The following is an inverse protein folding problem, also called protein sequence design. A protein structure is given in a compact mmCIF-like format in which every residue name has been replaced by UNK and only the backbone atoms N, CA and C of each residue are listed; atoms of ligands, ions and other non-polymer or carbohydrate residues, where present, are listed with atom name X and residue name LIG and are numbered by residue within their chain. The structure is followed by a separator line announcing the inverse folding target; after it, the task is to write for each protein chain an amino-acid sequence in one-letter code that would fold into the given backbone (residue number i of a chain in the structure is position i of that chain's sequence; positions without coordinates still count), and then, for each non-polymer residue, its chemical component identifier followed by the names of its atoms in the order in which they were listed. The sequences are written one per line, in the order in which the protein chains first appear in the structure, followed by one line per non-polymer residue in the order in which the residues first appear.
data_IF_468313356769
#
_entry.id   IF_468313356769
#
_cell.length_a   1.000
_cell.length_b   1.000
_cell.length_c   1.000
_cell.angle_alpha   90.00
_cell.angle_beta   90.00
_cell.angle_gamma   90.00
#
_symmetry.space_group_name_H-M   'P 1'
#
loop_
_entity.id
_entity.type
_entity.pdbx_description
1 polymer ?
#
# COMPACT_ATOMS: atom_id res chain seq x y z
N UNK A 1 6.54 -6.87 -16.58
CA UNK A 1 7.27 -6.04 -16.09
C UNK A 1 7.39 -6.37 -14.66
N UNK A 2 8.63 -6.92 -14.28
CA UNK A 2 8.35 -7.26 -13.10
C UNK A 2 8.35 -6.06 -11.81
N UNK A 3 7.88 -6.10 -10.65
CA UNK A 3 7.59 -5.35 -10.18
C UNK A 3 7.95 -6.43 -8.14
N UNK A 4 9.19 -5.47 -8.07
CA UNK A 4 9.07 -5.82 -6.33
C UNK A 4 8.51 -4.97 -5.40
N UNK A 5 7.73 -5.87 -4.53
CA UNK A 5 7.03 -5.33 -3.15
C UNK A 5 7.57 -5.54 -1.80
N UNK A 6 7.61 -4.65 -0.98
CA UNK A 6 8.31 -4.97 0.48
C UNK A 6 7.02 -3.75 1.32
N UNK A 7 7.36 -4.68 2.21
CA UNK A 7 6.47 -3.82 3.62
C UNK A 7 7.40 -3.31 4.89
N UNK A 8 7.61 -2.37 4.87
CA UNK A 8 8.52 -1.84 5.77
C UNK A 8 7.49 -0.94 7.09
N UNK A 9 7.50 -1.15 8.46
CA UNK A 9 7.07 -0.12 9.56
C UNK A 9 7.83 1.24 9.25
N UNK A 10 6.86 2.45 9.02
CA UNK A 10 7.35 3.64 9.28
C UNK A 10 7.28 3.83 10.79
N UNK A 11 8.77 4.21 11.47
CA UNK A 11 9.09 4.61 12.67
C UNK A 11 7.98 5.92 13.62
N UNK A 12 7.74 6.79 12.15
CA UNK A 12 7.19 8.03 12.34
C UNK A 12 5.95 8.35 12.14
N UNK A 13 4.94 7.31 11.74
CA UNK A 13 3.70 6.94 11.24
C UNK A 13 3.12 5.80 12.05
N UNK A 14 4.31 4.87 12.86
CA UNK A 14 3.37 3.53 13.60
C UNK A 14 2.70 3.10 13.04
N UNK A 15 3.06 2.73 11.56
CA UNK A 15 2.06 2.29 10.32
C UNK A 15 2.86 1.26 9.43
N UNK A 16 2.75 -0.02 8.91
CA UNK A 16 3.48 -0.48 8.01
C UNK A 16 3.27 0.42 6.67
N UNK A 17 4.25 0.65 5.84
CA UNK A 17 4.33 1.24 4.37
C UNK A 17 4.52 0.41 3.51
N UNK A 18 3.89 0.45 2.67
CA UNK A 18 3.94 -0.74 1.57
C UNK A 18 4.97 0.57 0.22
N UNK A 19 6.43 -0.48 0.29
CA UNK A 19 7.19 0.63 -0.95
C UNK A 19 6.72 -1.04 -2.46
N UNK A 20 6.93 -0.39 -3.05
CA UNK A 20 7.57 -1.36 -4.87
C UNK A 20 8.77 -0.31 -5.56
N UNK A 21 9.24 -0.99 -6.62
CA UNK A 21 9.81 -1.08 -7.53
C UNK A 21 10.20 -1.58 -8.90
N UNK A 22 10.28 -1.07 -9.69
CA UNK A 22 9.89 -2.02 -11.10
C UNK A 22 11.47 -2.24 -11.47
N UNK A 23 11.94 -3.54 -12.07
CA UNK A 23 13.50 -3.49 -12.26
C UNK A 23 13.89 -2.26 -13.69
N UNK A 24 13.18 -2.29 -14.41
CA UNK A 24 13.28 -1.08 -14.76
C UNK A 24 13.01 -0.01 -14.59
N UNK A 25 13.67 1.16 -14.58
CA UNK A 25 12.95 3.24 -14.11
C UNK A 25 12.22 2.91 -14.95
N UNK A 26 10.92 2.35 -14.49
CA UNK A 26 9.51 3.74 -15.26
C UNK A 26 9.62 4.64 -14.84
N UNK A 27 8.53 5.31 -15.32
CA UNK A 27 8.28 6.60 -14.87
C UNK A 27 7.32 6.99 -13.90
N UNK A 28 6.83 7.81 -12.92
CA UNK A 28 5.46 7.17 -12.40
C UNK A 28 4.42 7.22 -12.64
N UNK A 29 3.88 7.92 -14.25
CA UNK A 29 3.32 8.02 -15.07
C UNK A 29 2.63 6.41 -15.61
N UNK A 30 3.72 5.89 -16.31
CA UNK A 30 3.53 4.53 -16.35
C UNK A 30 3.34 3.44 -15.31
N UNK A 31 4.11 3.62 -13.87
CA UNK A 31 3.72 2.97 -12.93
C UNK A 31 2.16 3.19 -12.37
N UNK A 32 1.56 4.19 -12.70
CA UNK A 32 -0.03 4.92 -12.30
C UNK A 32 -1.08 3.86 -13.64
N UNK A 33 -0.61 3.75 -14.63
CA UNK A 33 -1.05 2.74 -15.75
C UNK A 33 -1.18 1.46 -15.59
N UNK A 34 0.17 0.83 -15.40
CA UNK A 34 0.08 -0.83 -15.04
C UNK A 34 -0.27 -0.63 -13.92
N UNK A 35 0.13 -0.06 -12.44
CA UNK A 35 -0.45 -0.89 -11.19
C UNK A 35 -1.53 -0.37 -10.50
N UNK A 36 -2.13 1.29 -10.90
CA UNK A 36 -3.57 1.64 -10.23
C UNK A 36 -4.77 1.18 -11.42
N UNK A 37 -5.80 0.64 -10.30
CA UNK A 37 -7.07 0.14 -10.95
C UNK A 37 -7.70 1.44 -11.46
N UNK A 38 -8.41 1.69 -12.54
CA UNK A 38 -8.57 2.84 -13.72
C UNK A 38 -9.68 3.55 -12.55
N UNK A 39 -10.43 2.60 -11.88
CA UNK A 39 -11.49 2.93 -10.98
C UNK A 39 -10.88 3.93 -9.75
N UNK A 40 -9.46 3.88 -9.37
CA UNK A 40 -9.05 4.01 -7.88
C UNK A 40 -8.19 5.17 -8.75
N UNK A 41 -7.78 5.66 -9.51
CA UNK A 41 -7.15 6.60 -10.37
C UNK A 41 -7.29 7.86 -9.99
N UNK A 42 -8.37 8.76 -9.99
CA UNK A 42 -8.38 9.60 -9.10
C UNK A 42 -8.29 10.13 -7.70
N UNK A 43 -8.67 8.76 -7.41
CA UNK A 43 -8.36 8.75 -5.38
C UNK A 43 -6.45 8.69 -5.13
N UNK A 44 -6.23 7.84 -5.91
CA UNK A 44 -4.74 7.82 -5.73
C UNK A 44 -3.31 9.27 -6.23
N UNK A 45 -4.43 9.41 -7.18
CA UNK A 45 -3.62 11.06 -7.52
C UNK A 45 -4.13 11.90 -7.13
N UNK A 46 -5.46 12.55 -6.66
CA UNK A 46 -5.47 13.22 -5.05
C UNK A 46 -5.23 12.13 -4.31
N UNK A 47 -4.83 13.76 -3.13
CA UNK A 47 -4.28 12.49 -1.92
C UNK A 47 -5.00 12.20 -1.12
N UNK A 48 -6.51 11.43 -1.89
CA UNK A 48 -7.28 10.98 -0.91
C UNK A 48 -6.95 9.74 -0.21
N UNK A 49 -7.97 9.39 0.92
CA UNK A 49 -7.77 8.40 1.78
C UNK A 49 -6.49 7.31 1.41
N UNK A 50 -6.72 7.49 0.37
CA UNK A 50 -5.42 5.75 -0.17
C UNK A 50 -4.20 6.27 -0.38
N UNK A 51 -3.98 7.82 0.13
CA UNK A 51 -2.81 8.20 0.27
C UNK A 51 -2.57 8.16 -1.41
N UNK A 52 -1.41 8.96 -1.40
CA UNK A 52 -0.49 9.43 -3.12
C UNK A 52 0.73 8.47 -2.97
N UNK A 53 1.19 7.98 -4.83
CA UNK A 53 2.35 7.49 -4.60
C UNK A 53 3.61 8.23 -4.84
N UNK A 54 4.54 8.50 -4.00
CA UNK A 54 5.79 9.20 -3.87
C UNK A 54 7.13 8.38 -4.00
N UNK A 55 8.07 9.02 -4.54
CA UNK A 55 9.14 8.53 -4.41
C UNK A 55 10.16 8.81 -3.74
N UNK A 56 11.19 7.93 -3.04
CA UNK A 56 12.20 8.05 -2.03
C UNK A 56 13.42 6.69 -2.17
N UNK A 57 13.86 7.22 -1.32
CA UNK A 57 15.49 6.14 -0.89
C UNK A 57 14.57 4.92 -0.26
N UNK A 58 14.29 3.72 -0.59
CA UNK A 58 14.05 2.73 0.02
C UNK A 58 14.69 2.18 1.56
N UNK A 59 14.09 2.07 2.42
CA UNK A 59 14.74 2.34 4.15
C UNK A 59 15.56 1.30 4.03
N UNK A 60 15.47 0.05 3.86
CA UNK A 60 16.45 -1.08 3.73
C UNK A 60 18.07 -1.16 2.44
N UNK A 61 17.36 -0.63 1.99
CA UNK A 61 18.36 -1.00 0.55
C UNK A 61 18.31 0.11 -0.53
N UNK A 62 18.49 1.43 -0.29
CA UNK A 62 18.80 2.27 -0.30
C UNK A 62 19.14 2.91 -1.79
N UNK A 63 18.02 2.51 -1.99
CA UNK A 63 17.92 2.74 -3.87
C UNK A 63 16.62 3.40 -3.92
N UNK A 64 16.27 4.26 -5.42
CA UNK A 64 15.37 4.80 -5.55
C UNK A 64 13.99 3.56 -6.17
N UNK A 65 12.66 4.58 -5.10
CA UNK A 65 11.83 3.31 -4.69
C UNK A 65 10.60 3.82 -4.89
N UNK A 66 9.48 3.64 -5.28
CA UNK A 66 8.35 4.35 -4.92
C UNK A 66 7.39 3.81 -3.19
N UNK A 67 6.57 4.33 -2.82
CA UNK A 67 5.61 4.02 -1.87
C UNK A 67 4.22 4.54 -2.14
N UNK A 68 3.20 3.81 -1.13
CA UNK A 68 1.66 4.86 -0.50
C UNK A 68 2.15 5.44 0.36
N UNK A 69 1.68 6.61 0.12
CA UNK A 69 2.40 7.68 1.42
C UNK A 69 1.11 7.07 2.70
N UNK A 70 2.08 7.03 3.97
CA UNK A 70 0.94 6.71 4.99
C UNK A 70 0.74 7.79 5.73
N UNK A 71 0.40 8.79 5.56
CA UNK A 71 -0.32 9.82 6.28
C UNK A 71 -1.69 9.45 6.65
N UNK A 72 -2.31 9.14 5.76
CA UNK A 72 -3.95 8.92 5.78
C UNK A 72 -4.01 7.37 6.47
N UNK A 73 -3.25 6.74 6.86
CA UNK A 73 -3.20 4.94 6.86
C UNK A 73 -3.65 5.49 8.19
N UNK A 74 -4.20 5.55 8.93
CA UNK A 74 -4.60 5.84 10.47
C UNK A 74 -6.32 5.89 10.53
N UNK A 75 -6.27 6.99 9.12
CA UNK A 75 -8.11 7.12 8.57
C UNK A 75 -8.87 6.18 7.96
N UNK A 76 -7.63 5.85 7.09
CA UNK A 76 -8.60 4.90 6.68
C UNK A 76 -8.45 3.45 7.09
N UNK A 77 -7.40 2.97 8.22
CA UNK A 77 -8.41 1.80 9.24
C UNK A 77 -9.31 2.02 9.85
N UNK A 78 -9.88 3.27 10.72
CA UNK A 78 -10.35 4.09 11.17
C UNK A 78 -11.71 3.53 10.62
N UNK A 79 -12.09 4.01 9.03
CA UNK A 79 -13.33 3.07 8.44
C UNK A 79 -13.62 1.85 8.59
N UNK A 80 -12.57 1.19 9.55
CA UNK A 80 -12.70 -0.28 9.46
C UNK A 80 -13.44 -1.28 10.49
N UNK A 81 -12.47 -0.97 11.43
CA UNK A 81 -12.95 -0.70 12.98
C UNK A 81 -12.31 0.42 13.76
N UNK A 82 -12.85 0.84 15.21
CA UNK A 82 -12.16 1.85 15.83
C UNK A 82 -10.77 1.85 15.77
N UNK A 83 -9.93 1.53 15.71
CA UNK A 83 -8.80 1.18 15.44
C UNK A 83 -7.76 1.05 16.75
N UNK A 84 -7.97 0.13 17.72
CA UNK A 84 -7.73 -0.02 19.16
C UNK A 84 -7.48 -1.39 19.02
N UNK A 85 -8.25 -2.08 18.58
CA UNK A 85 -8.32 -3.82 19.43
C UNK A 85 -8.26 -5.06 18.09
N UNK A 86 -7.61 -4.46 17.02
CA UNK A 86 -7.35 -5.48 15.66
C UNK A 86 -6.20 -6.01 16.06
N UNK A 87 -6.28 -7.95 16.72
CA UNK A 87 -5.39 -8.62 16.35
C UNK A 87 -4.16 -7.87 15.18
N UNK A 88 -3.21 -8.36 15.28
CA UNK A 88 -2.03 -7.72 14.10
C UNK A 88 -2.08 -8.39 13.16
N UNK A 89 -2.73 -9.66 12.87
CA UNK A 89 -2.85 -10.64 11.60
C UNK A 89 -3.89 -9.91 10.82
N UNK A 90 -5.21 -9.44 11.65
CA UNK A 90 -6.38 -9.02 11.25
C UNK A 90 -5.71 -7.22 10.67
N UNK A 91 -5.61 -6.24 11.96
CA UNK A 91 -4.79 -5.47 11.34
C UNK A 91 -3.66 -5.39 9.93
N UNK A 92 -3.13 -6.29 9.85
CA UNK A 92 -2.09 -6.44 8.42
C UNK A 92 -3.31 -6.92 6.97
N UNK A 93 -4.50 -7.48 7.38
CA UNK A 93 -4.87 -7.80 6.17
C UNK A 93 -5.93 -6.71 5.81
N UNK A 94 -6.29 -5.91 7.01
CA UNK A 94 -7.27 -4.95 6.72
C UNK A 94 -6.70 -4.15 6.04
N UNK A 95 -5.32 -3.72 6.44
CA UNK A 95 -4.21 -2.23 5.89
C UNK A 95 -3.52 -3.15 4.63
N UNK A 96 -3.75 -4.68 4.50
CA UNK A 96 -2.93 -5.12 3.08
C UNK A 96 -4.43 -4.21 2.01
N UNK A 97 -5.55 -5.01 2.39
CA UNK A 97 -6.73 -5.15 1.57
C UNK A 97 -7.23 -2.83 1.29
N UNK A 98 -6.65 -2.06 2.12
CA UNK A 98 -7.06 -1.20 1.62
C UNK A 98 -5.92 -0.51 1.02
N UNK A 99 -4.71 -0.26 1.39
CA UNK A 99 -3.35 0.14 0.94
C UNK A 99 -2.80 -0.73 -0.45
N UNK A 100 -2.90 -2.15 -0.49
CA UNK A 100 -2.01 -2.83 -1.63
C UNK A 100 -3.32 -2.45 -2.53
N UNK A 101 -4.70 -2.33 -2.57
CA UNK A 101 -5.33 -2.02 -3.65
C UNK A 101 -5.08 -0.61 -4.16
N UNK A 102 -4.57 0.26 -3.92
CA UNK A 102 -4.75 1.27 -4.46
C UNK A 102 -2.99 1.02 -5.63
N UNK A 103 -2.32 -0.21 -5.27
CA UNK A 103 -1.85 -0.62 -6.26
C UNK A 103 -1.89 -1.94 -7.11
N UNK A 104 -3.21 -2.24 -7.06
CA UNK A 104 -3.61 -3.49 -7.46
C UNK A 104 -3.83 -4.43 -7.15
N UNK A 105 -2.87 -4.77 -6.29
CA UNK A 105 -2.74 -6.10 -5.25
C UNK A 105 -3.92 -6.08 -3.96
N UNK A 106 -4.72 -7.39 -4.15
CA UNK A 106 -5.23 -8.00 -3.71
C UNK A 106 -5.23 -9.12 -2.79
N UNK A 107 -5.73 -9.58 -1.80
CA UNK A 107 -6.10 -11.36 -1.25
C UNK A 107 -7.12 -12.03 -2.02
N UNK A 108 -6.81 -12.35 -2.25
CA UNK A 108 -7.75 -13.83 -2.93
C UNK A 108 -8.56 -14.41 -1.58
N UNK A 109 -9.69 -14.18 -1.81
CA UNK A 109 -10.59 -14.68 -0.72
C UNK A 109 -10.58 -16.38 -0.45
N UNK A 110 -9.96 -16.98 -1.42
CA UNK A 110 -9.41 -18.34 -0.59
C UNK A 110 -8.41 -18.78 -0.23
N UNK A 111 -7.65 -17.57 0.37
CA UNK A 111 -6.70 -17.55 1.34
C UNK A 111 -6.92 -17.26 2.70
N UNK A 112 -8.10 -16.40 2.80
CA UNK A 112 -8.48 -16.33 4.06
C UNK A 112 -9.87 -17.13 4.69
N UNK A 113 -10.45 -17.81 3.58
CA UNK A 113 -11.22 -18.71 4.57
C UNK A 113 -10.28 -20.24 4.53
N UNK A 114 -9.38 -19.60 5.52
CA UNK A 114 -8.45 -21.17 5.77
C UNK A 114 -8.90 -21.82 6.88
N UNK A 115 -9.39 -20.09 7.89
CA UNK A 115 -9.56 -20.77 9.30
C UNK A 115 -10.92 -21.78 9.57
N UNK A 116 -10.54 -22.84 9.86
CA UNK A 116 -11.81 -23.88 10.65
C UNK A 116 -11.01 -24.20 12.08
#
# INVERSE_FOLDING_TARGET
MDIIFSIILSKTYSVPVLWFRAASMASLDELYEVLVPPHLSDSVRDVGVLGGISQAYHPLTEIPAYFVHPCRTHEALRGVDDGQNLPAEEYLLVWFGIIAAAVGLYVPSKLICGRK
#
